data_IF_496395734900
#
_entry.id   IF_496395734900
#
_cell.length_a   1.000
_cell.length_b   1.000
_cell.length_c   1.000
_cell.angle_alpha   90.00
_cell.angle_beta   90.00
_cell.angle_gamma   90.00
#
_symmetry.space_group_name_H-M   'P 1'
#
loop_
_entity.id
_entity.type
_entity.pdbx_description
1 polymer ?
#
# COMPACT_ATOMS: atom_id res chain seq x y z
N UNK A 1 -4.61 -10.10 15.77
CA UNK A 1 -3.41 -9.71 16.98
C UNK A 1 -2.77 -9.96 16.94
N UNK A 2 -1.09 -9.99 17.79
CA UNK A 2 -0.08 -10.28 17.15
C UNK A 2 0.22 -11.14 18.60
N UNK A 3 -0.13 -10.53 19.98
CA UNK A 3 0.26 -11.47 21.11
C UNK A 3 -0.93 -12.50 21.67
N UNK A 4 -0.44 -13.65 22.20
CA UNK A 4 -1.08 -14.58 22.98
C UNK A 4 -1.28 -15.66 21.50
N UNK A 5 -0.67 -15.63 20.56
CA UNK A 5 -0.84 -16.04 19.12
C UNK A 5 0.53 -17.48 19.22
N UNK A 6 0.24 -18.59 19.22
CA UNK A 6 0.91 -19.43 19.02
C UNK A 6 1.88 -19.77 18.07
N UNK A 7 1.55 -19.06 17.07
CA UNK A 7 2.48 -18.70 15.20
C UNK A 7 3.68 -17.80 15.45
N UNK A 8 3.60 -16.89 16.59
CA UNK A 8 4.52 -15.84 16.65
C UNK A 8 5.48 -15.95 17.67
N UNK A 9 6.38 -16.07 17.72
CA UNK A 9 7.85 -15.88 18.74
C UNK A 9 7.51 -14.71 19.64
N UNK A 10 6.85 -15.01 20.53
CA UNK A 10 6.70 -13.94 21.43
C UNK A 10 7.78 -13.16 22.42
N UNK A 11 9.04 -14.08 22.65
CA UNK A 11 10.38 -13.32 23.22
C UNK A 11 10.74 -12.04 22.58
N UNK A 12 10.13 -11.87 20.63
CA UNK A 12 10.40 -10.96 19.81
C UNK A 12 9.14 -9.98 19.52
N UNK A 13 7.92 -10.06 20.57
CA UNK A 13 7.27 -9.16 19.96
C UNK A 13 7.03 -7.94 21.42
N UNK A 14 7.02 -6.62 20.58
CA UNK A 14 7.34 -5.47 22.05
C UNK A 14 6.08 -5.75 22.94
N UNK A 15 7.01 -5.44 23.59
CA UNK A 15 6.52 -5.41 24.94
C UNK A 15 5.43 -4.52 25.42
N UNK A 16 4.34 -4.07 26.62
CA UNK A 16 3.56 -2.91 27.01
C UNK A 16 4.06 -1.94 27.17
N UNK A 17 3.88 -1.22 26.68
CA UNK A 17 4.12 0.28 26.62
C UNK A 17 5.76 0.40 25.95
N UNK A 18 6.68 -0.62 25.15
CA UNK A 18 7.70 -0.06 24.36
C UNK A 18 7.66 0.49 23.37
N UNK A 19 6.28 0.75 22.75
CA UNK A 19 5.52 0.97 21.57
C UNK A 19 5.68 2.38 21.38
N UNK A 20 6.75 2.76 20.26
CA UNK A 20 7.28 4.31 19.87
C UNK A 20 5.89 4.64 19.39
N UNK A 21 5.38 6.05 19.24
CA UNK A 21 3.99 6.63 18.57
C UNK A 21 5.37 6.99 17.01
N UNK A 22 4.28 6.79 15.65
CA UNK A 22 5.31 6.69 14.82
C UNK A 22 5.06 8.42 14.45
N UNK A 23 6.37 9.19 14.13
CA UNK A 23 6.67 10.49 13.59
C UNK A 23 5.76 10.83 12.69
N UNK A 24 5.39 10.25 11.69
CA UNK A 24 4.78 9.84 10.44
C UNK A 24 3.94 9.05 10.23
N UNK A 25 2.66 9.60 9.25
CA UNK A 25 1.93 8.57 8.52
C UNK A 25 2.01 8.63 7.20
N UNK A 26 1.89 7.05 6.69
CA UNK A 26 1.28 7.45 5.63
C UNK A 26 -0.11 7.02 5.40
N UNK A 27 -0.26 7.61 4.42
CA UNK A 27 -1.64 7.03 3.63
C UNK A 27 -1.94 7.66 2.27
N UNK A 28 -3.68 7.53 1.66
CA UNK A 28 -3.40 7.32 0.42
C UNK A 28 -5.06 6.57 -0.64
N UNK A 29 -4.71 6.49 -1.48
CA UNK A 29 -5.76 6.08 -2.16
C UNK A 29 -4.74 4.97 -3.89
N UNK A 30 -5.84 3.95 -3.90
CA UNK A 30 -4.93 3.03 -5.03
C UNK A 30 -6.58 3.04 -5.88
N UNK A 31 -6.14 3.29 -7.58
CA UNK A 31 -7.28 2.95 -7.83
C UNK A 31 -6.98 2.05 -9.06
N UNK A 32 -7.67 1.43 -9.39
CA UNK A 32 -7.13 0.15 -10.81
C UNK A 32 -8.24 0.42 -11.96
N UNK A 33 -7.76 0.59 -13.18
CA UNK A 33 -8.54 0.38 -14.21
C UNK A 33 -7.84 -0.61 -14.92
N UNK A 34 -9.07 -1.17 -15.84
CA UNK A 34 -8.45 -2.42 -16.74
C UNK A 34 -8.82 -1.40 -18.19
N UNK A 35 -7.74 -1.57 -19.13
CA UNK A 35 -8.36 -1.06 -20.79
C UNK A 35 -7.82 -2.21 -21.55
N UNK A 36 -8.53 -2.88 -22.35
CA UNK A 36 -8.48 -4.07 -23.76
C UNK A 36 -7.49 -3.23 -24.88
N UNK A 37 -6.88 -3.64 -25.22
CA UNK A 37 -5.81 -3.42 -26.32
C UNK A 37 -6.25 -4.11 -27.55
N UNK A 38 -6.38 -3.33 -28.86
CA UNK A 38 -6.06 -3.57 -30.18
C UNK A 38 -6.44 -5.10 -30.55
N UNK A 39 -4.88 -5.45 -29.91
CA UNK A 39 -4.20 -6.72 -30.12
C UNK A 39 -5.21 -7.68 -28.78
N UNK A 40 -6.16 -7.66 -28.22
CA UNK A 40 -6.89 -8.56 -27.43
C UNK A 40 -6.32 -8.43 -25.97
N UNK A 41 -5.37 -7.81 -25.90
CA UNK A 41 -4.87 -8.02 -24.61
C UNK A 41 -5.14 -6.89 -23.72
N UNK A 42 -5.14 -7.09 -22.20
CA UNK A 42 -5.42 -6.20 -21.20
C UNK A 42 -4.31 -5.74 -20.62
N UNK A 43 -4.55 -4.31 -20.42
CA UNK A 43 -3.88 -3.61 -19.59
C UNK A 43 -4.33 -3.08 -18.25
N UNK A 44 -3.90 -3.26 -17.11
CA UNK A 44 -4.31 -3.04 -15.75
C UNK A 44 -3.13 -1.72 -15.51
N UNK A 45 -3.79 -0.58 -15.44
CA UNK A 45 -3.05 0.38 -15.41
C UNK A 45 -3.72 1.05 -13.63
N UNK A 46 -2.83 0.99 -12.70
CA UNK A 46 -2.65 1.16 -11.46
C UNK A 46 -2.42 2.69 -10.84
N UNK A 47 -3.41 3.84 -10.16
CA UNK A 47 -3.18 4.64 -9.65
C UNK A 47 -2.70 4.93 -8.57
N UNK A 48 -1.21 5.22 -7.71
CA UNK A 48 -1.19 5.45 -6.68
C UNK A 48 -1.28 6.73 -6.03
N UNK A 49 -2.40 6.83 -5.48
CA UNK A 49 -1.93 8.76 -4.97
C UNK A 49 -1.55 8.51 -2.97
N UNK A 50 -0.14 8.60 -3.06
CA UNK A 50 0.22 8.67 -1.53
C UNK A 50 0.69 10.11 -0.89
N UNK A 51 0.06 10.49 0.39
CA UNK A 51 0.75 11.16 1.27
C UNK A 51 0.89 10.69 2.48
N UNK A 52 2.12 11.88 2.95
CA UNK A 52 2.82 11.44 4.04
C UNK A 52 2.71 12.42 4.90
N UNK A 53 2.35 12.28 6.10
CA UNK A 53 1.98 13.61 6.88
C UNK A 53 2.92 13.71 8.35
N UNK A 54 2.82 14.50 8.92
CA UNK A 54 3.96 14.57 10.16
C UNK A 54 2.98 14.43 11.73
N UNK A 55 2.62 13.78 12.20
CA UNK A 55 1.99 13.06 13.17
C UNK A 55 2.06 14.17 14.24
N UNK A 56 3.06 15.49 14.13
CA UNK A 56 2.67 16.10 15.76
C UNK A 56 2.85 17.45 14.85
N UNK A 57 2.50 18.04 13.32
CA UNK A 57 2.18 19.05 13.14
C UNK A 57 0.60 19.10 12.09
N UNK A 58 0.61 17.80 11.95
CA UNK A 58 -0.96 17.46 10.76
C UNK A 58 -0.48 18.08 9.47
N UNK A 59 1.42 18.13 9.27
CA UNK A 59 1.27 19.00 7.67
C UNK A 59 1.61 17.47 6.67
N UNK A 60 1.19 18.08 5.41
CA UNK A 60 1.79 16.88 4.34
C UNK A 60 2.85 17.27 4.75
N UNK A 61 3.93 16.35 4.85
CA UNK A 61 5.50 16.27 4.43
C UNK A 61 6.15 16.22 3.01
N UNK A 62 5.08 14.99 2.81
CA UNK A 62 5.48 14.70 0.86
C UNK A 62 4.18 14.16 0.50
N UNK A 63 3.59 14.17 -0.90
CA UNK A 63 2.50 13.93 -1.41
C UNK A 63 3.21 13.82 -3.19
N UNK A 64 2.72 12.09 -3.52
CA UNK A 64 3.34 11.91 -4.71
C UNK A 64 2.40 10.97 -5.98
N UNK A 65 2.01 11.33 -6.96
CA UNK A 65 0.78 10.35 -7.87
C UNK A 65 2.20 9.65 -8.87
N UNK A 66 1.29 8.09 -8.44
CA UNK A 66 2.36 7.56 -9.62
C UNK A 66 1.32 6.38 -10.25
N UNK A 67 1.56 6.36 -11.34
CA UNK A 67 0.89 5.36 -12.69
C UNK A 67 1.85 4.45 -13.08
N UNK A 68 1.17 2.98 -12.66
CA UNK A 68 2.03 2.03 -12.96
C UNK A 68 1.16 1.09 -13.65
N UNK A 69 1.88 1.18 -15.39
CA UNK A 69 0.87 -0.04 -16.16
C UNK A 69 1.29 -1.26 -16.54
N UNK A 70 0.55 -2.65 -16.21
CA UNK A 70 0.91 -3.90 -16.65
C UNK A 70 -0.12 -4.52 -17.54
N UNK A 71 0.76 -4.81 -19.06
CA UNK A 71 -0.31 -5.27 -20.16
C UNK A 71 0.16 -6.80 -19.85
N UNK A 72 -0.94 -7.77 -20.11
CA UNK A 72 -0.46 -9.39 -20.50
C UNK A 72 -1.76 -9.40 -21.28
N UNK A 73 -1.42 -10.73 -21.36
CA UNK A 73 -2.88 -11.43 -21.74
C UNK A 73 -3.93 -11.76 -21.62
N UNK A 74 -5.06 -11.51 -22.53
CA UNK A 74 -6.46 -11.49 -21.66
C UNK A 74 -6.85 -12.91 -21.26
N UNK A 75 -5.72 -14.29 -21.45
CA UNK A 75 -5.87 -15.18 -20.49
C UNK A 75 -5.33 -15.37 -19.22
N UNK A 76 -4.13 -14.24 -18.52
CA UNK A 76 -3.87 -14.59 -17.64
C UNK A 76 -4.69 -13.60 -16.45
N UNK A 77 -4.90 -14.02 -15.39
CA UNK A 77 -4.95 -13.10 -14.42
C UNK A 77 -4.23 -12.21 -14.18
N UNK A 78 -5.22 -11.07 -14.20
CA UNK A 78 -4.85 -9.84 -14.05
C UNK A 78 -5.42 -9.45 -12.45
N UNK A 79 -4.28 -9.54 -11.20
CA UNK A 79 -4.51 -8.96 -9.80
C UNK A 79 -4.84 -7.91 -9.26
#
# INVERSE_FOLDING_TARGET
>A
ELRDNDEFNQNTISSKGTLVAPDFSISGKIRQDNVKLKNGDIQAEYFFYLSVTDLNSGLAYWEDERTIDKTGSSKSVTW
#
